data_IF_868875736522
#
_entry.id   IF_868875736522
#
_cell.length_a   1.000
_cell.length_b   1.000
_cell.length_c   1.000
_cell.angle_alpha   90.00
_cell.angle_beta   90.00
_cell.angle_gamma   90.00
#
_symmetry.space_group_name_H-M   'P 1'
#
loop_
_entity.id
_entity.type
_entity.pdbx_description
1 polymer ?
#
# COMPACT_ATOMS: atom_id res chain seq x y z
N UNK A 1 5.02 12.75 11.41
CA UNK A 1 4.53 11.63 11.07
C UNK A 1 2.87 11.42 10.70
N UNK A 2 2.76 12.32 9.27
CA UNK A 2 1.31 12.24 9.48
C UNK A 2 0.50 10.38 9.45
N UNK A 3 -0.43 10.67 10.26
CA UNK A 3 -1.29 9.77 10.58
C UNK A 3 -2.12 8.68 9.38
N UNK A 4 -2.12 9.05 8.18
CA UNK A 4 -2.27 8.22 6.77
C UNK A 4 -1.16 7.40 6.72
N UNK A 5 -0.27 7.96 6.56
CA UNK A 5 0.70 7.14 6.29
C UNK A 5 1.03 6.05 6.99
N UNK A 6 1.60 6.10 8.54
CA UNK A 6 1.53 5.22 9.90
C UNK A 6 0.15 4.03 9.30
N UNK A 7 -0.91 4.76 9.17
CA UNK A 7 -1.53 3.30 8.90
C UNK A 7 -1.44 2.40 7.35
N UNK A 8 -1.41 3.46 6.76
CA UNK A 8 -0.81 2.56 5.32
C UNK A 8 0.40 1.81 5.50
N UNK A 9 1.25 1.96 6.10
CA UNK A 9 2.54 1.45 6.62
C UNK A 9 2.25 -0.01 7.05
N UNK A 10 1.39 0.07 8.59
CA UNK A 10 0.63 -0.95 9.14
C UNK A 10 0.09 -1.96 8.56
N UNK A 11 -1.19 -1.66 7.38
CA UNK A 11 -1.89 -2.45 6.21
C UNK A 11 -0.72 -3.18 5.50
N UNK A 12 0.49 -2.52 5.00
CA UNK A 12 1.93 -2.88 3.52
C UNK A 12 2.42 -3.65 4.58
N UNK A 13 3.02 -3.65 5.60
CA UNK A 13 3.36 -4.43 6.76
C UNK A 13 2.72 -5.62 7.08
N UNK A 14 1.33 -5.52 7.35
CA UNK A 14 0.43 -6.91 7.47
C UNK A 14 0.51 -7.79 6.09
N UNK A 15 -0.25 -6.93 5.21
CA UNK A 15 0.05 -8.19 3.49
C UNK A 15 1.22 -8.30 3.58
N UNK A 16 2.64 -7.66 3.53
CA UNK A 16 3.99 -8.45 3.30
C UNK A 16 3.67 -9.92 4.23
N UNK A 17 3.54 -9.64 4.89
CA UNK A 17 3.32 -10.47 6.49
C UNK A 17 2.97 -11.75 5.80
N UNK A 18 2.09 -12.21 4.98
CA UNK A 18 1.54 -12.83 4.31
C UNK A 18 2.43 -13.83 3.27
N UNK A 19 2.91 -12.96 2.38
CA UNK A 19 3.86 -12.97 1.48
C UNK A 19 5.24 -13.79 2.05
N UNK A 20 5.80 -12.85 2.93
CA UNK A 20 7.14 -12.92 3.49
C UNK A 20 7.09 -12.91 5.09
N UNK A 21 8.43 -13.91 5.72
CA UNK A 21 7.92 -13.61 6.91
C UNK A 21 8.92 -12.49 7.57
N UNK A 22 7.94 -11.95 8.68
CA UNK A 22 8.39 -10.90 9.48
C UNK A 22 9.70 -10.61 9.87
N UNK A 23 10.76 -11.68 10.05
CA UNK A 23 12.51 -11.80 10.23
C UNK A 23 13.01 -11.74 9.14
N UNK A 24 12.31 -12.20 7.84
CA UNK A 24 13.32 -12.16 6.52
C UNK A 24 13.97 -10.81 6.34
N UNK A 25 14.73 -11.28 5.87
CA UNK A 25 15.75 -10.25 5.24
C UNK A 25 15.41 -9.38 4.56
N UNK A 26 14.54 -9.95 3.47
CA UNK A 26 14.18 -8.79 2.45
C UNK A 26 12.68 -8.51 2.69
N UNK A 27 12.17 -8.27 4.14
CA UNK A 27 11.00 -8.08 4.11
C UNK A 27 10.32 -6.31 4.25
N UNK A 28 11.53 -5.46 4.83
CA UNK A 28 11.53 -4.11 4.50
C UNK A 28 11.16 -3.78 2.29
N UNK A 29 11.86 -4.49 1.74
CA UNK A 29 11.67 -4.26 0.41
C UNK A 29 10.99 -4.46 -0.05
N UNK A 30 10.29 -5.74 0.15
CA UNK A 30 8.75 -6.15 -0.37
C UNK A 30 7.62 -5.16 0.37
N UNK A 31 7.69 -5.14 1.54
CA UNK A 31 7.01 -4.02 2.21
C UNK A 31 6.71 -2.37 1.44
N UNK A 32 7.92 -2.59 1.16
CA UNK A 32 8.15 -0.95 0.27
C UNK A 32 7.31 -1.02 -1.21
N UNK A 33 7.75 -2.31 -1.73
CA UNK A 33 6.98 -2.67 -2.98
C UNK A 33 4.97 -2.76 -3.14
N UNK A 34 5.19 -3.30 -1.68
CA UNK A 34 3.55 -3.44 -1.58
C UNK A 34 2.71 -1.85 -0.64
N UNK A 35 3.65 -1.17 -0.62
CA UNK A 35 3.21 0.09 -0.10
C UNK A 35 2.79 1.07 -1.21
N UNK A 36 3.85 0.85 -1.87
CA UNK A 36 3.73 1.67 -3.32
C UNK A 36 2.60 1.08 -4.25
N UNK A 37 2.44 -0.21 -3.89
CA UNK A 37 0.99 -0.74 -4.60
C UNK A 37 -0.33 -0.67 -4.61
N UNK A 38 -0.09 -0.48 -3.00
CA UNK A 38 -1.41 0.27 -2.09
C UNK A 38 -1.96 1.29 -2.72
N UNK A 39 -0.35 2.35 -2.49
CA UNK A 39 -0.95 4.12 -2.61
C UNK A 39 -1.05 3.81 -4.29
N UNK A 40 -0.59 3.29 -5.31
CA UNK A 40 -1.00 3.39 -6.89
C UNK A 40 -2.38 2.71 -6.88
N UNK A 41 -2.21 2.16 -6.44
CA UNK A 41 -4.36 1.26 -6.24
C UNK A 41 -5.30 2.50 -5.55
N UNK A 42 -5.09 3.09 -4.41
CA UNK A 42 -6.11 4.40 -4.17
C UNK A 42 -6.30 5.07 -4.68
N UNK A 43 -4.90 5.78 -5.75
CA UNK A 43 -5.13 6.85 -6.43
C UNK A 43 -5.37 6.02 -7.83
N UNK A 44 -5.33 5.05 -8.54
CA UNK A 44 -5.94 4.83 -9.41
C UNK A 44 -7.42 4.40 -9.49
N UNK A 45 -8.00 3.84 -8.68
CA UNK A 45 -9.61 3.63 -8.12
C UNK A 45 -9.92 4.86 -7.64
N UNK A 46 -9.29 6.69 -7.25
CA UNK A 46 -9.86 7.71 -6.87
C UNK A 46 -10.04 8.42 -8.34
N UNK A 47 -8.64 8.26 -9.02
CA UNK A 47 -8.87 8.87 -10.45
C UNK A 47 -9.85 8.10 -11.30
N UNK A 48 -10.14 6.72 -11.54
CA UNK A 48 -11.43 6.07 -12.47
C UNK A 48 -12.25 6.41 -12.01
N UNK A 49 -12.70 6.51 -10.29
CA UNK A 49 -14.15 7.07 -9.72
C UNK A 49 -14.54 8.75 -10.23
N UNK A 50 -13.43 9.35 -9.95
CA UNK A 50 -13.77 11.02 -10.32
C UNK A 50 -14.03 10.94 -12.30
N UNK A 51 -12.98 10.09 -12.92
CA UNK A 51 -13.67 9.65 -14.35
C UNK A 51 -15.05 9.31 -14.92
N UNK A 52 -15.34 8.25 -13.91
CA UNK A 52 -16.98 7.73 -14.34
C UNK A 52 -17.69 9.02 -13.58
N UNK A 53 -17.41 9.67 -12.69
CA UNK A 53 -18.73 11.05 -11.93
C UNK A 53 -18.76 11.79 -13.21
N UNK A 54 -17.94 12.22 -14.19
CA UNK A 54 -17.60 13.15 -15.12
C UNK A 54 -18.50 13.19 -16.24
N UNK A 55 -18.54 11.80 -16.42
CA UNK A 55 -19.02 11.43 -17.99
C UNK A 55 -20.31 10.89 -17.68
#
# INVERSE_FOLDING_TARGET
MSAIFRILFIVAGAITALFVARDALNFTIIQTFVAVLLVTAIVGVGSFWSQRRKT
#
